data_IF_748952684384
#
_entry.id   IF_748952684384
#
_cell.length_a   1.000
_cell.length_b   1.000
_cell.length_c   1.000
_cell.angle_alpha   90.00
_cell.angle_beta   90.00
_cell.angle_gamma   90.00
#
_symmetry.space_group_name_H-M   'P 1'
#
loop_
_entity.id
_entity.type
_entity.pdbx_description
1 polymer ?
#
# COMPACT_ATOMS: atom_id res chain seq x y z
N UNK A 1 -0.19 -27.31 10.40
CA UNK A 1 -0.87 -26.99 9.02
C UNK A 1 -1.83 -25.81 9.10
N UNK A 2 -1.67 -25.05 7.74
CA UNK A 2 -2.88 -24.49 7.63
C UNK A 2 -3.11 -24.27 5.84
N UNK A 3 -4.50 -23.36 5.71
CA UNK A 3 -4.72 -23.13 4.19
C UNK A 3 -5.26 -22.06 4.32
N UNK A 4 -5.80 -20.82 3.18
CA UNK A 4 -6.52 -20.15 3.39
C UNK A 4 -7.31 -20.41 1.94
N UNK A 5 -8.77 -20.41 2.23
CA UNK A 5 -9.61 -21.04 1.19
C UNK A 5 -10.32 -19.70 1.05
N UNK A 6 -11.19 -19.28 -0.31
CA UNK A 6 -11.75 -18.39 -0.48
C UNK A 6 -11.29 -17.06 -1.49
N UNK A 7 -9.60 -16.91 -1.66
CA UNK A 7 -9.38 -15.56 -1.99
C UNK A 7 -9.08 -15.43 -3.68
N UNK A 8 -9.08 -17.33 -4.41
CA UNK A 8 -8.84 -16.97 -6.01
C UNK A 8 -7.60 -17.13 -6.55
N UNK A 9 -7.55 -16.60 -7.41
CA UNK A 9 -6.06 -16.58 -8.38
C UNK A 9 -5.79 -15.26 -8.55
N UNK A 10 -7.08 -14.24 -8.28
CA UNK A 10 -6.84 -12.56 -7.69
C UNK A 10 -5.94 -12.05 -6.36
N UNK A 11 -6.00 -13.29 -5.71
CA UNK A 11 -5.03 -12.97 -4.49
C UNK A 11 -3.55 -13.67 -4.16
N UNK A 12 -3.01 -13.47 -5.56
CA UNK A 12 -1.74 -13.95 -5.40
C UNK A 12 -0.63 -13.22 -4.69
N UNK A 13 -0.65 -12.07 -4.73
CA UNK A 13 0.52 -10.91 -4.11
C UNK A 13 -0.02 -11.03 -2.71
N UNK A 14 -1.41 -10.98 -2.29
CA UNK A 14 -2.35 -10.92 -0.83
C UNK A 14 -0.95 -12.27 -0.44
N UNK A 15 -1.57 -13.53 -1.09
CA UNK A 15 -0.62 -14.81 -0.15
C UNK A 15 0.50 -14.91 -0.13
N UNK A 16 1.44 -14.25 -1.07
CA UNK A 16 3.00 -13.72 -0.74
C UNK A 16 2.83 -12.96 0.40
N UNK A 17 2.56 -11.92 0.57
CA UNK A 17 2.81 -11.20 1.89
C UNK A 17 2.11 -11.82 2.91
N UNK A 18 1.38 -12.36 2.81
CA UNK A 18 0.70 -13.32 4.05
C UNK A 18 1.46 -14.29 4.29
N UNK A 19 2.63 -15.10 3.84
CA UNK A 19 3.06 -15.64 3.62
C UNK A 19 4.52 -15.47 4.50
N UNK A 20 4.67 -14.24 3.95
CA UNK A 20 6.13 -13.68 4.67
C UNK A 20 5.76 -12.70 6.15
N UNK A 21 4.66 -12.89 6.32
CA UNK A 21 4.19 -12.14 7.55
C UNK A 21 3.31 -13.24 8.60
N UNK A 22 2.61 -14.56 8.20
CA UNK A 22 2.15 -15.11 8.90
C UNK A 22 2.43 -15.81 9.85
N UNK A 23 2.23 -15.69 11.47
CA UNK A 23 2.59 -16.40 12.60
C UNK A 23 2.68 -17.90 12.37
N UNK A 24 1.15 -18.55 11.39
CA UNK A 24 0.59 -19.63 11.26
C UNK A 24 1.95 -20.15 10.00
N UNK A 25 2.90 -19.64 8.93
CA UNK A 25 3.55 -19.82 8.19
C UNK A 25 5.05 -19.87 8.78
N UNK A 26 5.48 -18.52 9.73
CA UNK A 26 7.05 -18.64 10.41
C UNK A 26 6.89 -19.96 11.25
N UNK A 27 5.84 -20.66 11.99
CA UNK A 27 5.54 -21.49 12.79
C UNK A 27 4.85 -23.15 12.22
N UNK A 28 5.02 -23.24 10.75
CA UNK A 28 4.93 -24.05 10.31
C UNK A 28 5.26 -25.42 10.77
N UNK A 29 4.57 -26.49 11.06
CA UNK A 29 5.08 -27.96 11.26
C UNK A 29 5.81 -27.86 13.02
N UNK A 30 5.82 -26.80 13.80
CA UNK A 30 6.26 -26.54 14.92
C UNK A 30 5.07 -27.16 16.13
N UNK A 31 5.60 -28.01 17.22
CA UNK A 31 4.86 -28.16 18.21
C UNK A 31 3.53 -27.29 18.81
N UNK A 32 2.24 -27.13 18.66
CA UNK A 32 1.46 -26.19 19.22
C UNK A 32 0.58 -26.75 19.91
N UNK A 33 -0.24 -26.19 21.63
CA UNK A 33 -1.19 -26.18 21.61
C UNK A 33 -2.35 -25.77 21.34
N UNK A 34 -3.10 -26.35 21.77
CA UNK A 34 -4.79 -25.96 21.00
C UNK A 34 -5.18 -23.92 21.46
N UNK A 35 -4.30 -23.38 22.68
CA UNK A 35 -4.36 -21.91 22.70
C UNK A 35 -2.88 -21.42 22.44
N UNK A 36 -2.25 -21.70 21.93
CA UNK A 36 -1.47 -21.13 20.95
C UNK A 36 -1.69 -21.57 19.31
N UNK A 37 -2.14 -22.25 18.47
CA UNK A 37 -2.63 -22.30 17.78
C UNK A 37 -4.28 -21.51 17.36
N UNK A 38 -5.24 -21.48 18.55
CA UNK A 38 -5.90 -20.07 18.46
C UNK A 38 -5.79 -18.69 17.73
N UNK A 39 -4.36 -18.69 19.29
CA UNK A 39 -4.08 -17.08 18.96
C UNK A 39 -3.42 -17.30 17.77
N UNK A 40 -2.91 -17.66 17.07
CA UNK A 40 -1.96 -17.26 15.98
C UNK A 40 -3.06 -17.58 14.66
N UNK A 41 -3.99 -18.22 14.82
CA UNK A 41 -4.92 -18.51 13.71
C UNK A 41 -6.01 -16.49 14.14
N UNK A 42 -6.05 -16.39 14.60
CA UNK A 42 -7.11 -15.42 15.10
C UNK A 42 -6.08 -13.94 14.48
N UNK A 43 -4.56 -13.65 14.90
CA UNK A 43 -3.83 -13.24 14.95
C UNK A 43 -3.48 -13.26 13.46
N UNK A 44 -3.40 -13.77 12.59
CA UNK A 44 -3.14 -14.43 11.02
C UNK A 44 -4.36 -14.02 10.05
N UNK A 45 -5.32 -14.33 10.55
CA UNK A 45 -7.06 -13.82 10.73
C UNK A 45 -7.29 -12.16 10.46
N UNK A 46 -6.68 -10.89 11.14
CA UNK A 46 -6.42 -9.93 10.95
C UNK A 46 -5.69 -10.02 9.94
N UNK A 47 -4.45 -10.29 10.02
CA UNK A 47 -3.60 -10.05 9.15
C UNK A 47 -4.12 -10.02 7.84
N UNK A 48 -4.19 -11.16 7.27
CA UNK A 48 -5.26 -11.86 5.87
C UNK A 48 -6.66 -10.39 5.91
N UNK A 49 -7.32 -10.01 6.56
CA UNK A 49 -8.44 -9.27 6.83
C UNK A 49 -7.57 -7.83 6.26
N UNK A 50 -6.08 -7.16 6.66
CA UNK A 50 -5.72 -5.74 6.66
C UNK A 50 -4.91 -6.09 5.44
N UNK A 51 -4.73 -7.33 4.77
CA UNK A 51 -3.95 -7.89 3.48
C UNK A 51 -4.88 -7.27 2.56
N UNK A 52 -5.92 -8.12 2.47
CA UNK A 52 -7.15 -7.89 1.80
C UNK A 52 -8.04 -6.48 1.71
N UNK A 53 -8.10 -5.61 2.65
CA UNK A 53 -8.01 -4.39 2.72
C UNK A 53 -7.36 -3.34 1.80
N UNK A 54 -6.03 -4.08 2.39
CA UNK A 54 -4.74 -3.15 1.54
C UNK A 54 -5.32 -2.93 0.35
N UNK A 55 -5.39 -4.38 -0.38
CA UNK A 55 -6.04 -4.75 -1.51
C UNK A 55 -6.91 -4.19 -2.25
N UNK A 56 -7.30 -3.61 -1.77
CA UNK A 56 -8.89 -2.77 -2.18
C UNK A 56 -10.54 -3.40 -1.58
N UNK A 57 -10.05 -4.33 -0.84
CA UNK A 57 -10.99 -4.95 -0.34
C UNK A 57 -12.08 -5.00 0.75
N UNK A 58 -12.54 -3.59 1.05
CA UNK A 58 -12.41 -3.26 1.97
C UNK A 58 -13.43 -3.82 3.40
N UNK A 59 -14.40 -4.16 2.49
CA UNK A 59 -15.61 -5.69 3.58
C UNK A 59 -15.04 -6.69 3.55
N UNK A 60 -13.95 -7.04 3.51
CA UNK A 60 -13.11 -8.44 3.61
C UNK A 60 -13.52 -9.10 4.80
N UNK A 61 -13.66 -9.92 4.90
CA UNK A 61 -14.06 -10.60 5.77
C UNK A 61 -13.28 -12.18 6.23
N UNK A 62 -12.59 -12.60 6.91
CA UNK A 62 -11.93 -13.58 7.84
C UNK A 62 -12.64 -14.27 8.93
N UNK A 63 -12.49 -16.23 8.06
CA UNK A 63 -13.55 -16.41 9.72
C UNK A 63 -11.75 -17.32 9.74
N UNK A 64 -12.07 -18.11 11.07
CA UNK A 64 -10.72 -19.62 10.96
C UNK A 64 -12.05 -20.81 11.64
N UNK A 65 -11.16 -21.72 11.21
CA UNK A 65 -11.84 -22.99 11.36
C UNK A 65 -10.50 -23.62 11.90
N UNK A 66 -10.28 -24.58 13.28
CA UNK A 66 -9.57 -25.89 12.98
C UNK A 66 -10.15 -27.11 12.77
N UNK A 67 -9.53 -27.57 11.97
CA UNK A 67 -9.90 -28.99 11.69
C UNK A 67 -9.88 -30.20 12.57
N UNK A 68 -9.92 -30.87 12.75
CA UNK A 68 -9.49 -31.70 14.19
C UNK A 68 -8.34 -33.49 12.42
N UNK A 69 -7.95 -33.88 13.35
CA UNK A 69 -6.71 -34.68 13.22
C UNK A 69 -5.06 -34.71 14.13
N UNK A 70 -4.58 -36.27 13.64
CA UNK A 70 -3.49 -36.02 14.39
C UNK A 70 -2.20 -35.20 13.79
N UNK A 71 -2.55 -34.53 12.90
CA UNK A 71 -1.76 -32.98 13.00
C UNK A 71 -3.13 -31.94 12.87
N UNK A 72 -3.55 -31.15 13.91
CA UNK A 72 -4.22 -29.98 13.61
C UNK A 72 -4.00 -29.31 12.45
N UNK A 73 -5.49 -28.60 11.28
CA UNK A 73 -5.29 -27.63 10.58
C UNK A 73 -5.88 -26.39 10.68
N UNK A 74 -5.23 -25.66 10.81
CA UNK A 74 -6.33 -24.09 10.67
C UNK A 74 -6.43 -23.61 8.94
N UNK A 75 -7.98 -23.65 8.86
CA UNK A 75 -8.26 -23.24 7.47
C UNK A 75 -8.78 -21.65 7.95
N UNK A 76 -8.25 -20.45 7.35
CA UNK A 76 -8.51 -19.35 7.16
C UNK A 76 -9.73 -19.13 6.21
N UNK A 77 -11.10 -19.08 5.88
CA UNK A 77 -11.88 -18.51 5.15
C UNK A 77 -11.91 -17.45 5.25
N UNK A 78 -11.99 -17.05 3.68
CA UNK A 78 -11.83 -15.53 3.30
C UNK A 78 -12.60 -15.22 2.49
N UNK A 79 -13.85 -14.15 2.73
CA UNK A 79 -14.54 -13.63 1.48
C UNK A 79 -13.98 -12.03 1.69
N UNK A 80 -13.75 -11.98 0.42
CA UNK A 80 -12.76 -10.50 -0.29
C UNK A 80 -13.64 -9.80 -0.26
N UNK A 81 -15.64 -9.87 -1.03
CA UNK A 81 -16.38 -8.89 -1.29
C UNK A 81 -15.82 -8.28 -2.28
N UNK A 82 -16.54 -7.01 -2.90
CA UNK A 82 -16.29 -6.38 -4.01
C UNK A 82 -15.00 -5.72 -3.45
N UNK A 83 -14.36 -5.05 -4.75
CA UNK A 83 -13.54 -4.55 -4.72
C UNK A 83 -13.96 -2.94 -5.10
N UNK A 84 -13.21 -2.32 -4.24
CA UNK A 84 -13.48 -0.57 -3.89
C UNK A 84 -12.44 -0.23 -5.28
N UNK A 85 -13.75 1.47 -5.50
CA UNK A 85 -13.11 2.12 -6.71
C UNK A 85 -12.90 3.42 -5.95
N UNK A 86 -12.23 4.09 -6.23
CA UNK A 86 -12.19 5.96 -6.14
C UNK A 86 -13.21 6.45 -7.08
N UNK A 87 -14.60 6.60 -6.21
CA UNK A 87 -15.30 8.20 -6.74
C UNK A 87 -14.88 8.98 -7.09
N UNK A 88 -13.87 9.63 -6.57
CA UNK A 88 -13.02 10.80 -6.38
C UNK A 88 -11.92 10.77 -6.42
N UNK A 89 -10.66 11.50 -7.13
CA UNK A 89 -9.43 11.88 -6.81
C UNK A 89 -8.97 13.38 -6.72
N UNK A 90 -8.40 13.93 -5.53
CA UNK A 90 -7.92 14.95 -5.55
C UNK A 90 -6.80 15.50 -5.32
N UNK A 91 -5.84 16.32 -6.10
CA UNK A 91 -4.83 16.69 -5.51
C UNK A 91 -4.98 18.28 -5.55
N UNK A 92 -4.93 18.52 -4.02
CA UNK A 92 -5.08 19.57 -3.53
C UNK A 92 -4.05 20.65 -3.75
N UNK A 93 -3.95 21.60 -4.29
CA UNK A 93 -2.63 22.75 -4.36
C UNK A 93 -2.11 22.44 -5.75
N UNK A 94 -2.26 21.88 -6.57
CA UNK A 94 -1.47 21.03 -8.01
C UNK A 94 -1.56 22.22 -9.03
N UNK A 95 -2.94 22.83 -8.91
CA UNK A 95 -2.86 24.21 -9.54
C UNK A 95 -2.04 25.38 -9.41
N UNK A 96 -1.54 25.42 -8.10
CA UNK A 96 -0.25 26.22 -7.91
C UNK A 96 1.01 26.02 -8.47
N UNK A 97 1.54 24.92 -9.37
CA UNK A 97 2.27 24.73 -10.37
C UNK A 97 1.97 25.19 -11.82
N UNK A 98 1.39 25.91 -11.93
CA UNK A 98 0.78 26.58 -13.04
C UNK A 98 0.88 25.46 -14.34
N UNK A 99 1.33 25.34 -15.42
CA UNK A 99 1.44 25.08 -16.73
C UNK A 99 2.00 23.38 -16.35
N UNK A 100 2.72 23.20 -15.55
CA UNK A 100 3.06 21.93 -14.80
C UNK A 100 1.98 21.20 -14.32
N UNK A 101 0.95 21.69 -13.68
CA UNK A 101 -0.15 20.88 -13.17
C UNK A 101 -0.81 19.69 -13.90
N UNK A 102 -0.94 20.18 -14.94
CA UNK A 102 -1.87 18.24 -15.07
C UNK A 102 -0.40 17.39 -15.69
N UNK A 103 1.09 17.53 -15.55
CA UNK A 103 1.57 16.65 -15.79
C UNK A 103 2.23 15.47 -14.07
N UNK A 104 2.32 17.12 -12.83
CA UNK A 104 1.97 16.34 -11.65
C UNK A 104 0.90 15.35 -11.45
N UNK A 105 -0.61 16.21 -11.92
CA UNK A 105 -1.69 15.39 -12.10
C UNK A 105 -1.58 13.89 -13.02
N UNK A 106 -0.66 13.90 -13.74
CA UNK A 106 -0.42 12.85 -14.87
C UNK A 106 0.52 11.60 -13.90
N UNK A 107 2.08 12.59 -13.10
CA UNK A 107 2.48 11.56 -12.56
C UNK A 107 2.51 10.59 -11.23
N UNK A 108 1.13 11.63 -10.10
CA UNK A 108 0.20 11.01 -9.26
C UNK A 108 -0.34 9.75 -9.63
N UNK A 109 -0.88 9.50 -11.17
CA UNK A 109 -1.21 8.74 -11.83
C UNK A 109 -2.73 7.99 -11.43
N UNK A 110 -3.35 7.98 -10.35
CA UNK A 110 -4.51 7.15 -9.90
C UNK A 110 -5.79 8.25 -10.52
N UNK A 111 -6.74 7.70 -10.57
CA UNK A 111 -7.73 8.34 -11.22
C UNK A 111 -9.51 8.05 -10.69
N UNK A 112 -10.40 8.36 -10.75
CA UNK A 112 -11.87 7.88 -10.77
C UNK A 112 -11.75 6.34 -11.29
N UNK A 113 -12.14 5.35 -10.53
CA UNK A 113 -12.39 4.36 -11.02
C UNK A 113 -11.45 3.30 -11.04
N UNK A 114 -10.51 4.13 -10.76
CA UNK A 114 -9.13 3.09 -10.49
C UNK A 114 -9.30 2.03 -8.96
N UNK A 115 -8.85 1.00 -8.88
CA UNK A 115 -9.25 0.63 -7.28
C UNK A 115 -8.39 1.21 -6.18
N UNK A 116 -8.98 1.51 -5.33
CA UNK A 116 -8.02 1.62 -4.01
C UNK A 116 -7.49 0.66 -3.67
N UNK A 117 -6.09 0.30 -3.89
CA UNK A 117 -5.10 -0.14 -3.96
C UNK A 117 -3.49 0.80 -2.97
N UNK A 118 -3.75 -0.18 -1.44
CA UNK A 118 -2.71 0.80 -1.03
C UNK A 118 -1.31 0.77 -1.82
N UNK A 119 -0.56 0.06 -2.53
CA UNK A 119 0.29 -0.11 -3.22
C UNK A 119 0.74 0.79 -4.05
N UNK A 120 -0.55 1.32 -5.10
CA UNK A 120 -0.70 2.07 -6.19
C UNK A 120 -1.15 3.51 -5.35
N UNK A 121 -1.66 3.90 -4.06
CA UNK A 121 -1.41 4.77 -3.90
C UNK A 121 0.09 5.57 -3.48
N UNK A 122 0.68 4.34 -2.62
CA UNK A 122 2.03 4.67 -2.29
C UNK A 122 3.47 4.78 -3.75
N UNK A 123 2.87 3.93 -4.31
CA UNK A 123 3.73 4.25 -5.43
C UNK A 123 3.51 5.98 -6.65
N UNK A 124 2.32 5.87 -6.80
CA UNK A 124 1.53 7.48 -6.64
C UNK A 124 1.93 8.69 -6.19
N UNK A 125 2.02 8.55 -4.95
CA UNK A 125 2.36 9.41 -3.83
C UNK A 125 4.20 9.61 -4.10
N UNK A 126 5.51 8.20 -4.11
CA UNK A 126 6.43 8.54 -4.69
C UNK A 126 6.87 9.28 -5.98
N UNK A 127 6.03 9.02 -6.64
CA UNK A 127 5.79 9.41 -8.34
C UNK A 127 5.80 10.84 -8.62
N UNK A 128 4.76 11.72 -7.70
CA UNK A 128 4.72 12.42 -7.57
C UNK A 128 5.89 13.54 -6.47
N UNK A 129 6.32 12.92 -5.67
CA UNK A 129 7.21 13.43 -5.17
C UNK A 129 8.24 13.87 -6.32
N UNK A 130 8.64 12.60 -6.85
CA UNK A 130 9.74 13.11 -7.46
C UNK A 130 9.53 13.85 -8.83
N UNK A 131 8.28 13.77 -9.26
CA UNK A 131 7.78 15.14 -10.18
C UNK A 131 7.98 15.94 -10.08
N UNK A 132 7.18 16.84 -8.75
CA UNK A 132 7.35 17.65 -8.78
C UNK A 132 8.94 18.63 -8.44
N UNK A 133 10.17 17.79 -7.86
CA UNK A 133 11.00 18.19 -7.79
C UNK A 133 11.85 18.07 -9.36
N UNK A 134 11.68 17.09 -10.20
CA UNK A 134 12.08 17.48 -11.26
C UNK A 134 11.71 18.55 -12.48
N UNK A 135 9.60 18.61 -11.29
CA UNK A 135 9.59 20.12 -12.52
C UNK A 135 10.18 21.64 -12.21
N UNK A 136 11.08 21.22 -11.13
CA UNK A 136 11.44 22.53 -10.33
C UNK A 136 11.36 23.42 -9.15
N UNK A 137 10.18 22.18 -8.43
CA UNK A 137 9.51 23.12 -7.34
C UNK A 137 10.34 22.31 -6.23
N UNK A 138 12.10 22.34 -6.00
CA UNK A 138 12.60 21.56 -4.97
C UNK A 138 12.55 21.57 -3.21
N UNK A 139 11.45 23.00 -3.00
CA UNK A 139 11.16 22.39 -1.79
C UNK A 139 9.55 22.31 -1.64
N UNK A 140 8.64 21.69 -2.27
CA UNK A 140 7.63 21.29 -2.46
C UNK A 140 7.48 19.98 -1.43
N UNK A 141 6.17 20.00 -1.15
CA UNK A 141 5.50 19.06 0.38
C UNK A 141 4.40 18.69 -0.53
N UNK A 142 4.92 17.13 -0.63
CA UNK A 142 3.74 16.07 -0.79
C UNK A 142 3.02 15.78 0.78
N UNK A 143 1.48 16.06 1.01
CA UNK A 143 1.14 15.61 2.11
C UNK A 143 1.24 13.91 2.47
N UNK A 144 0.43 13.61 3.26
CA UNK A 144 -0.34 12.35 3.53
C UNK A 144 -1.78 11.94 3.04
N UNK A 145 -1.91 11.14 1.81
CA UNK A 145 -3.21 11.03 1.22
C UNK A 145 -4.08 10.59 2.77
N UNK A 146 -5.18 11.57 2.34
CA UNK A 146 -6.31 11.30 3.48
C UNK A 146 -7.38 10.19 2.22
N UNK A 147 -8.01 9.36 2.68
CA UNK A 147 -8.51 8.33 2.01
C UNK A 147 -10.12 7.86 2.88
N UNK A 148 -11.38 8.64 2.10
CA UNK A 148 -12.63 8.11 2.84
C UNK A 148 -13.40 6.77 2.22
N UNK A 149 -13.82 6.38 2.42
CA UNK A 149 -14.54 5.00 2.53
C UNK A 149 -15.96 5.28 2.30
N UNK A 150 -16.88 4.50 1.73
CA UNK A 150 -18.43 4.50 1.58
C UNK A 150 -18.51 3.25 1.27
N UNK A 151 -18.99 2.63 2.71
CA UNK A 151 -19.30 1.21 2.52
C UNK A 151 -20.37 1.04 1.76
N UNK A 152 -21.61 2.00 1.65
CA UNK A 152 -22.72 1.85 1.45
C UNK A 152 -22.98 1.91 -0.31
N UNK A 153 -21.61 2.36 -1.34
CA UNK A 153 -21.73 2.46 -2.08
C UNK A 153 -20.54 1.73 -3.05
N UNK A 154 -19.72 1.53 -1.89
CA UNK A 154 -18.23 0.42 -2.59
C UNK A 154 -17.29 1.18 -2.97
N UNK A 155 -17.24 2.41 -2.51
CA UNK A 155 -16.48 3.70 -3.25
C UNK A 155 -15.38 4.14 -2.39
N UNK A 156 -14.55 4.84 -2.93
CA UNK A 156 -13.99 5.71 -1.84
C UNK A 156 -13.35 7.09 -2.49
N UNK A 157 -12.78 8.43 -1.68
CA UNK A 157 -12.51 9.54 -2.05
C UNK A 157 -10.86 9.52 -2.01
N UNK A 158 -9.58 10.28 -2.46
CA UNK A 158 -8.60 10.44 -2.06
C UNK A 158 -8.74 12.14 -2.26
N UNK A 159 -7.69 12.37 -1.52
CA UNK A 159 -7.29 14.33 -1.04
C UNK A 159 -5.72 13.84 -0.84
N UNK A 160 -4.99 14.21 -1.59
CA UNK A 160 -3.65 14.82 -1.68
C UNK A 160 -3.07 15.93 -1.76
N UNK A 161 -2.66 16.48 -0.83
CA UNK A 161 -2.62 17.86 -0.43
C UNK A 161 -0.76 17.93 -1.01
N UNK A 162 -0.96 19.36 -2.05
CA UNK A 162 0.58 19.24 -2.91
C UNK A 162 0.52 21.01 -2.64
N UNK A 163 1.94 21.46 -1.90
CA UNK A 163 2.58 22.74 -2.03
C UNK A 163 3.54 22.41 -2.51
N UNK A 164 3.49 23.22 -4.01
CA UNK A 164 4.75 23.29 -4.69
C UNK A 164 6.18 24.37 -4.64
N UNK A 165 5.39 25.33 -3.86
CA UNK A 165 6.07 25.95 -3.30
C UNK A 165 6.47 26.94 -4.92
N UNK A 166 7.84 27.60 -4.89
CA UNK A 166 7.89 28.74 -5.88
C UNK A 166 9.26 27.41 -6.75
N UNK A 167 8.71 27.88 -8.05
CA UNK A 167 10.05 27.22 -8.99
C UNK A 167 11.66 27.78 -8.83
N UNK A 168 12.24 26.95 -9.09
CA UNK A 168 13.65 27.22 -8.86
C UNK A 168 14.60 26.63 -9.96
N UNK A 169 15.11 27.37 -9.97
CA UNK A 169 16.38 26.57 -11.24
C UNK A 169 17.61 25.99 -10.40
N UNK A 170 18.72 25.09 -10.69
CA UNK A 170 20.02 25.07 -10.23
C UNK A 170 21.23 26.58 -10.66
N UNK A 171 21.32 26.81 -9.46
CA UNK A 171 22.73 28.21 -9.97
C UNK A 171 23.58 27.46 -10.01
N UNK A 172 24.58 27.79 -9.88
CA UNK A 172 26.18 27.52 -10.17
C UNK A 172 26.45 26.15 -9.45
N UNK A 173 26.42 25.13 -9.79
CA UNK A 173 27.38 23.73 -9.05
C UNK A 173 28.63 23.93 -9.15
N UNK A 174 29.27 24.22 -7.45
CA UNK A 174 30.15 24.32 -7.21
C UNK A 174 30.65 23.38 -6.62
N UNK A 175 32.00 22.34 -6.67
CA UNK A 175 32.18 21.05 -6.25
C UNK A 175 33.72 22.03 -5.22
N UNK A 176 33.65 21.44 -3.83
CA UNK A 176 34.54 21.92 -3.30
C UNK A 176 35.85 20.20 -3.42
N UNK A 177 36.26 20.74 -4.15
CA UNK A 177 37.66 19.82 -4.21
C UNK A 177 38.18 19.49 -3.27
N UNK A 178 37.48 18.71 -1.95
CA UNK A 178 38.28 18.38 -1.38
C UNK A 178 38.98 16.77 -1.47
N UNK A 179 39.78 16.57 -2.32
CA UNK A 179 40.19 15.53 -2.31
C UNK A 179 41.29 14.60 -1.01
N UNK A 180 39.84 13.15 -0.99
CA UNK A 180 40.53 12.91 0.46
C UNK A 180 41.30 11.40 -0.51
N UNK A 181 41.73 11.44 -2.01
CA UNK A 181 42.48 10.51 -2.99
C UNK A 181 43.31 10.69 -3.67
N UNK A 182 44.43 10.66 -3.63
CA UNK A 182 45.51 10.45 -4.74
C UNK A 182 45.85 9.50 -5.40
N UNK A 183 46.15 9.74 -6.32
CA UNK A 183 46.36 8.51 -7.41
C UNK A 183 47.50 7.17 -7.00
N UNK A 184 48.11 7.43 -5.75
CA UNK A 184 49.49 6.99 -5.53
C UNK A 184 48.73 5.82 -4.09
N UNK A 185 47.15 5.40 -3.75
CA UNK A 185 46.64 4.20 -2.98
C UNK A 185 46.15 3.68 -3.87
#
# INVERSE_FOLDING_TARGET
>A
RWRIEGIGDTGELVRQRFDQLSTLAANDGDPANAAQLDRRAREDAALLTNLLRGAGYYDAQVSTRIEPGDTPTVVLQAVPGNMYRFADVTLDGVKAAGDKAGDLTKAFGIKPGDPVDADQIVAGQAALKSAVGEAGFPFAKVGDPQIVVDHATGTATIDLALQPGTERRYGRIVATNDRVFDAHH
#
